data_IF_389884197585
#
_entry.id   IF_389884197585
#
_cell.length_a   1.000
_cell.length_b   1.000
_cell.length_c   1.000
_cell.angle_alpha   90.00
_cell.angle_beta   90.00
_cell.angle_gamma   90.00
#
_symmetry.space_group_name_H-M   'P 1'
#
loop_
_entity.id
_entity.type
_entity.pdbx_description
1 polymer ?
#
# COMPACT_ATOMS: atom_id res chain seq x y z
N UNK A 1 -20.40 -10.48 10.87
CA UNK A 1 -21.67 -10.34 11.04
C UNK A 1 -21.88 -9.36 11.73
N UNK A 2 -22.66 -8.38 11.29
CA UNK A 2 -22.71 -7.03 12.43
C UNK A 2 -24.11 -7.42 13.38
N UNK A 3 -23.60 -7.33 14.41
CA UNK A 3 -24.99 -8.01 15.52
C UNK A 3 -25.28 -6.11 15.90
N UNK A 4 -26.37 -5.92 15.62
CA UNK A 4 -27.00 -4.75 16.36
C UNK A 4 -27.07 -4.28 17.76
N UNK A 5 -27.35 -2.82 17.80
CA UNK A 5 -27.91 -2.32 18.94
C UNK A 5 -28.65 -2.62 19.25
N UNK A 6 -28.85 -3.23 20.84
CA UNK A 6 -30.17 -3.50 21.46
C UNK A 6 -30.45 -2.23 22.02
N UNK A 7 -31.42 -1.01 21.93
CA UNK A 7 -31.65 -0.21 22.73
C UNK A 7 -31.65 -0.05 23.92
N UNK A 8 -30.97 -1.19 24.93
CA UNK A 8 -31.40 -0.58 26.10
C UNK A 8 -29.84 -0.03 26.54
N UNK A 9 -28.89 -0.60 25.82
CA UNK A 9 -27.39 0.51 26.00
C UNK A 9 -26.58 -0.68 26.87
N UNK A 10 -26.83 -1.92 27.22
CA UNK A 10 -26.10 -3.01 27.87
C UNK A 10 -25.15 -3.98 26.48
N UNK A 11 -24.45 -3.25 25.97
CA UNK A 11 -23.62 -4.32 25.24
C UNK A 11 -22.48 -5.23 25.92
N UNK A 12 -22.86 -6.40 26.00
CA UNK A 12 -22.13 -7.70 26.23
C UNK A 12 -20.27 -7.30 26.03
N UNK A 13 -19.60 -7.74 26.46
CA UNK A 13 -18.27 -7.60 26.50
C UNK A 13 -17.36 -8.36 24.91
N UNK A 14 -17.13 -7.46 24.05
CA UNK A 14 -16.84 -8.03 23.06
C UNK A 14 -16.03 -8.81 23.00
N UNK A 15 -15.51 -10.10 22.66
CA UNK A 15 -14.46 -10.88 22.56
C UNK A 15 -14.20 -11.05 21.20
N UNK A 16 -12.73 -10.29 21.15
CA UNK A 16 -12.27 -10.17 19.64
C UNK A 16 -10.97 -11.43 19.87
N UNK A 17 -11.47 -12.56 18.64
CA UNK A 17 -10.36 -13.33 18.51
C UNK A 17 -9.24 -13.14 17.58
N UNK A 18 -7.64 -13.37 18.15
CA UNK A 18 -6.73 -12.75 16.78
C UNK A 18 -6.25 -14.42 16.61
N UNK A 19 -5.71 -14.32 15.57
CA UNK A 19 -4.74 -15.50 15.23
C UNK A 19 -5.80 -16.38 14.60
N UNK A 20 -7.23 -16.35 14.45
CA UNK A 20 -7.57 -17.19 13.61
C UNK A 20 -7.20 -17.08 11.86
N UNK A 21 -7.65 -18.03 10.87
CA UNK A 21 -7.44 -18.36 10.19
C UNK A 21 -8.04 -17.31 8.91
N UNK A 22 -8.03 -17.76 7.68
CA UNK A 22 -9.14 -17.38 6.51
C UNK A 22 -9.25 -18.91 5.64
N UNK A 23 -10.73 -19.25 5.82
CA UNK A 23 -11.19 -20.27 5.92
C UNK A 23 -10.49 -21.25 4.09
N UNK A 24 -10.33 -20.07 3.13
CA UNK A 24 -9.95 -20.36 1.82
C UNK A 24 -8.92 -20.44 1.86
N UNK A 25 -7.68 -19.64 2.39
CA UNK A 25 -6.33 -20.23 2.66
C UNK A 25 -6.01 -21.67 2.75
N UNK A 26 -7.03 -21.57 4.20
CA UNK A 26 -6.71 -23.25 4.43
C UNK A 26 -7.26 -23.92 3.62
N UNK A 27 -8.27 -23.92 3.01
CA UNK A 27 -9.04 -25.02 1.52
C UNK A 27 -7.41 -25.54 1.14
N UNK A 28 -6.59 -24.47 0.57
CA UNK A 28 -5.77 -24.78 -0.24
C UNK A 28 -4.31 -25.84 -0.01
N UNK A 29 -4.41 -25.22 1.28
CA UNK A 29 -3.11 -26.31 2.37
C UNK A 29 -3.92 -27.30 2.79
N UNK A 30 -5.06 -27.62 3.38
CA UNK A 30 -5.41 -28.99 3.62
C UNK A 30 -5.61 -29.70 2.71
N UNK A 31 -5.81 -30.12 1.30
CA UNK A 31 -6.03 -31.14 0.60
C UNK A 31 -5.21 -31.40 -0.99
N UNK A 32 -3.90 -30.76 -0.64
CA UNK A 32 -3.06 -30.95 -1.76
C UNK A 32 -1.75 -30.91 -1.77
N UNK A 33 -0.76 -32.18 -1.82
CA UNK A 33 0.71 -32.76 -1.61
C UNK A 33 1.46 -32.09 -2.61
N UNK A 34 0.76 -31.03 -3.69
CA UNK A 34 2.33 -30.75 -4.54
C UNK A 34 2.09 -29.15 -4.16
N UNK A 35 2.56 -28.51 -3.11
CA UNK A 35 3.11 -27.27 -2.10
C UNK A 35 4.36 -26.65 -3.36
N UNK A 36 4.10 -25.43 -3.15
CA UNK A 36 5.69 -24.62 -3.99
C UNK A 36 6.70 -25.19 -3.04
N UNK A 37 8.41 -25.89 -3.91
CA UNK A 37 9.21 -26.52 -3.12
C UNK A 37 9.69 -25.37 -2.48
N UNK A 38 9.68 -25.42 -1.00
CA UNK A 38 10.61 -24.45 0.00
C UNK A 38 11.86 -23.78 -0.98
N UNK A 39 12.55 -24.36 -1.64
CA UNK A 39 13.20 -23.62 -2.54
C UNK A 39 13.05 -22.50 -2.85
N UNK A 40 12.22 -22.68 -3.81
CA UNK A 40 11.77 -21.78 -4.94
C UNK A 40 10.73 -20.45 -3.73
N UNK A 41 9.90 -21.21 -2.77
CA UNK A 41 9.46 -20.21 -1.88
C UNK A 41 10.28 -19.08 -1.45
N UNK A 42 11.53 -19.90 -0.90
CA UNK A 42 12.68 -18.95 -0.31
C UNK A 42 13.26 -18.34 -1.14
N UNK A 43 13.59 -18.87 -2.50
CA UNK A 43 14.18 -17.49 -3.38
C UNK A 43 14.21 -16.93 -4.80
N UNK A 44 12.70 -17.20 -4.95
CA UNK A 44 11.86 -16.86 -6.21
C UNK A 44 10.56 -15.89 -5.47
N UNK A 45 10.07 -14.64 -6.76
CA UNK A 45 9.08 -13.93 -6.32
C UNK A 45 8.39 -14.93 -7.08
N UNK A 46 6.71 -14.90 -6.55
CA UNK A 46 5.81 -15.56 -7.50
C UNK A 46 5.89 -15.54 -8.34
N UNK A 47 6.02 -14.12 -9.33
CA UNK A 47 6.41 -13.97 -10.67
C UNK A 47 7.25 -14.88 -11.47
N UNK A 48 8.32 -15.23 -10.79
CA UNK A 48 9.54 -16.59 -11.30
C UNK A 48 9.67 -17.79 -11.12
N UNK A 49 7.58 -18.24 -10.75
CA UNK A 49 7.55 -19.47 -10.61
C UNK A 49 6.66 -19.98 -12.38
N UNK A 50 7.15 -21.30 -12.38
CA UNK A 50 6.88 -22.10 -14.17
C UNK A 50 5.43 -22.33 -13.62
N UNK A 51 5.12 -22.99 -12.33
CA UNK A 51 3.42 -23.32 -12.79
C UNK A 51 2.56 -22.10 -11.90
N UNK A 52 1.39 -21.55 -12.53
CA UNK A 52 0.33 -21.29 -12.02
C UNK A 52 -0.03 -21.83 -10.56
N UNK A 53 -0.05 -22.96 -10.34
CA UNK A 53 -0.40 -23.81 -9.20
C UNK A 53 0.71 -23.60 -8.50
N UNK A 54 1.32 -23.22 -8.38
CA UNK A 54 3.01 -22.83 -7.48
C UNK A 54 3.05 -21.42 -7.32
N UNK A 55 2.57 -20.64 -7.78
CA UNK A 55 2.12 -18.71 -7.88
C UNK A 55 0.85 -19.17 -6.80
N UNK A 56 -0.09 -19.74 -6.71
CA UNK A 56 -1.31 -19.51 -6.47
C UNK A 56 -0.82 -20.04 -4.96
N UNK A 57 -0.09 -20.83 -4.63
CA UNK A 57 0.11 -21.65 -3.49
C UNK A 57 1.25 -20.43 -2.69
N UNK A 58 2.13 -19.77 -3.55
CA UNK A 58 3.32 -19.47 -2.59
C UNK A 58 2.96 -18.33 -1.33
N UNK A 59 1.77 -17.49 -1.28
CA UNK A 59 1.18 -17.15 -0.30
C UNK A 59 0.91 -17.87 1.18
N UNK A 60 -0.30 -18.56 0.62
CA UNK A 60 -0.48 -20.34 1.59
C UNK A 60 0.44 -20.54 2.62
N UNK A 61 1.52 -21.32 1.62
CA UNK A 61 2.99 -21.55 2.24
C UNK A 61 3.79 -21.12 3.24
N UNK A 62 3.73 -19.20 2.84
CA UNK A 62 4.85 -18.37 3.23
C UNK A 62 4.04 -18.43 4.61
N UNK A 63 2.73 -18.04 4.88
CA UNK A 63 1.87 -17.46 5.86
C UNK A 63 2.08 -18.92 6.91
N UNK A 64 1.91 -20.62 6.47
CA UNK A 64 2.03 -21.63 7.15
C UNK A 64 3.13 -21.41 7.82
N UNK A 65 4.36 -21.44 6.94
CA UNK A 65 5.56 -20.78 7.44
C UNK A 65 6.24 -19.82 8.80
N UNK A 66 5.25 -19.05 8.14
CA UNK A 66 5.28 -17.35 8.89
C UNK A 66 4.52 -17.68 10.42
N UNK A 67 3.29 -18.59 10.33
CA UNK A 67 2.50 -19.13 11.44
C UNK A 67 3.38 -20.15 12.36
N UNK A 68 4.15 -21.20 11.59
CA UNK A 68 4.86 -22.05 12.70
C UNK A 68 5.75 -21.36 12.81
N UNK A 69 6.60 -20.30 12.84
CA UNK A 69 8.08 -19.44 13.51
C UNK A 69 7.08 -19.31 14.70
N UNK A 70 6.23 -18.05 14.41
CA UNK A 70 5.44 -17.20 15.61
C UNK A 70 4.90 -17.99 16.58
N UNK A 71 4.35 -18.86 15.74
CA UNK A 71 3.47 -19.49 17.35
C UNK A 71 4.00 -20.22 18.29
N UNK A 72 5.43 -20.08 18.51
CA UNK A 72 6.21 -20.69 19.98
C UNK A 72 7.28 -20.24 20.45
N UNK A 73 7.45 -19.17 21.39
CA UNK A 73 8.33 -18.57 21.83
C UNK A 73 9.92 -19.13 21.66
N UNK A 74 10.36 -20.35 21.14
CA UNK A 74 11.07 -21.04 20.93
C UNK A 74 11.54 -21.08 19.28
N UNK A 75 10.57 -21.05 18.66
CA UNK A 75 10.74 -20.62 17.18
C UNK A 75 11.66 -19.45 16.90
N UNK A 76 10.72 -18.59 17.46
CA UNK A 76 11.01 -16.82 17.08
C UNK A 76 12.12 -16.56 17.11
N UNK A 77 13.14 -17.12 17.99
CA UNK A 77 14.55 -17.02 17.95
C UNK A 77 15.31 -16.98 16.61
N UNK A 78 14.65 -18.56 15.56
CA UNK A 78 15.05 -18.90 14.73
C UNK A 78 14.67 -17.91 13.61
N UNK A 79 13.47 -17.61 13.30
CA UNK A 79 12.94 -16.62 12.47
C UNK A 79 13.97 -15.35 12.29
N UNK A 80 14.21 -15.00 13.64
CA UNK A 80 15.45 -13.63 13.71
C UNK A 80 16.41 -14.34 12.92
N UNK A 81 17.45 -15.38 13.65
CA UNK A 81 18.26 -16.24 12.92
C UNK A 81 18.24 -15.92 11.29
N UNK A 82 16.99 -16.74 11.15
CA UNK A 82 16.95 -16.86 9.43
C UNK A 82 17.06 -15.28 8.73
N UNK A 83 15.86 -14.39 9.23
CA UNK A 83 16.47 -12.70 8.81
C UNK A 83 17.37 -12.02 9.03
N UNK A 84 18.31 -12.64 9.71
CA UNK A 84 19.60 -11.61 9.96
C UNK A 84 20.98 -12.09 8.59
N UNK A 85 20.72 -13.35 8.94
CA UNK A 85 21.32 -14.41 8.03
C UNK A 85 21.07 -13.67 6.21
N UNK A 86 19.56 -13.50 6.06
CA UNK A 86 19.56 -13.17 4.57
C UNK A 86 20.47 -11.67 4.35
N UNK A 87 19.62 -11.19 5.33
CA UNK A 87 19.75 -9.62 5.35
C UNK A 87 21.68 -9.06 5.59
N UNK A 88 22.04 -10.30 5.55
CA UNK A 88 23.95 -10.14 5.55
C UNK A 88 24.37 -10.89 4.14
N UNK A 89 23.45 -10.81 3.12
CA UNK A 89 23.49 -11.63 2.01
C UNK A 89 23.16 -13.25 1.66
N UNK A 90 23.24 -13.51 2.85
CA UNK A 90 23.13 -15.04 3.02
C UNK A 90 22.37 -15.66 1.94
N UNK A 91 22.39 -16.97 1.24
CA UNK A 91 21.48 -17.49 0.77
C UNK A 91 20.30 -18.29 1.18
N UNK A 92 18.80 -17.55 1.30
CA UNK A 92 18.20 -18.07 1.35
C UNK A 92 17.59 -19.50 2.08
N UNK A 93 17.75 -20.57 1.33
CA UNK A 93 17.66 -21.71 1.64
C UNK A 93 18.52 -22.21 2.15
N UNK A 94 19.68 -22.26 2.52
CA UNK A 94 21.00 -22.32 3.19
C UNK A 94 20.78 -21.78 4.98
N UNK A 95 20.29 -20.72 4.82
CA UNK A 95 19.96 -19.93 5.87
C UNK A 95 18.79 -20.32 6.50
N UNK A 96 17.48 -20.74 5.93
CA UNK A 96 16.43 -21.51 6.52
C UNK A 96 16.83 -22.46 7.69
N UNK A 97 17.88 -23.63 6.19
CA UNK A 97 18.33 -24.31 7.37
C UNK A 97 19.47 -24.90 8.54
N UNK A 98 20.07 -23.46 9.04
CA UNK A 98 20.91 -22.95 9.68
C UNK A 98 20.14 -22.61 10.50
N UNK A 99 19.34 -21.79 10.22
CA UNK A 99 18.42 -21.43 11.51
C UNK A 99 17.18 -22.52 12.04
N UNK A 100 16.89 -23.33 11.30
CA UNK A 100 15.87 -24.30 11.97
C UNK A 100 16.47 -25.75 12.39
N UNK A 101 17.79 -25.93 11.72
CA UNK A 101 18.37 -27.40 12.07
C UNK A 101 18.08 -28.37 11.22
N UNK A 102 16.61 -28.18 10.25
CA UNK A 102 15.71 -29.44 9.32
C UNK A 102 16.31 -28.87 7.93
N UNK A 103 16.96 -29.79 7.00
CA UNK A 103 16.68 -29.85 5.35
C UNK A 103 15.05 -29.11 5.25
N UNK A 104 15.29 -28.56 4.06
CA UNK A 104 14.03 -28.28 3.19
C UNK A 104 13.11 -29.31 3.36
N UNK A 105 13.05 -30.40 3.02
CA UNK A 105 12.56 -31.36 2.90
C UNK A 105 11.80 -31.76 4.50
N UNK A 106 12.53 -32.37 5.46
CA UNK A 106 12.56 -31.89 6.77
C UNK A 106 11.25 -30.79 7.33
N UNK A 107 11.62 -29.94 7.06
CA UNK A 107 10.68 -28.36 7.22
C UNK A 107 9.73 -28.75 6.24
N UNK A 108 9.08 -28.87 5.48
CA UNK A 108 8.19 -28.93 4.52
C UNK A 108 7.64 -30.09 5.45
N UNK A 109 7.64 -31.52 5.70
CA UNK A 109 7.37 -32.74 6.60
C UNK A 109 6.79 -31.63 8.11
N UNK A 110 7.30 -30.89 8.59
CA UNK A 110 6.88 -30.57 10.20
C UNK A 110 5.97 -29.66 9.66
N UNK A 111 5.57 -28.10 8.39
CA UNK A 111 4.68 -27.47 8.17
C UNK A 111 3.43 -28.31 8.16
N UNK A 112 3.78 -29.30 7.34
CA UNK A 112 2.45 -30.45 7.01
C UNK A 112 2.08 -30.99 8.23
N UNK A 113 2.57 -31.36 8.92
CA UNK A 113 2.16 -31.94 10.16
C UNK A 113 1.30 -30.88 11.31
N UNK A 114 2.38 -29.49 11.21
CA UNK A 114 1.97 -28.70 11.84
C UNK A 114 0.02 -28.15 11.08
N UNK A 115 -0.22 -27.93 10.35
CA UNK A 115 -1.08 -27.58 9.65
C UNK A 115 -2.07 -28.33 9.72
N UNK A 116 -1.92 -29.22 10.01
CA UNK A 116 -3.09 -30.72 10.89
C UNK A 116 -3.27 -30.32 12.35
N UNK A 117 -3.04 -28.93 13.15
CA UNK A 117 -2.49 -28.88 14.24
C UNK A 117 -3.91 -28.11 14.34
N UNK A 118 -4.86 -28.04 15.26
CA UNK A 118 -5.45 -26.53 16.31
C UNK A 118 -4.55 -25.55 15.96
N UNK A 119 -5.17 -24.65 15.39
CA UNK A 119 -4.49 -23.00 15.43
C UNK A 119 -5.42 -22.35 17.14
N UNK A 120 -4.36 -22.05 17.58
CA UNK A 120 -4.51 -21.20 18.95
C UNK A 120 -4.62 -19.68 18.55
N UNK A 121 -6.00 -19.42 19.27
CA UNK A 121 -6.58 -18.60 19.05
C UNK A 121 -6.53 -17.35 20.65
N UNK A 122 -6.12 -16.59 20.42
CA UNK A 122 -6.07 -15.96 21.94
C UNK A 122 -7.43 -14.91 21.43
N UNK A 123 -8.27 -15.38 22.53
CA UNK A 123 -8.86 -14.10 23.15
C UNK A 123 -8.36 -12.86 23.70
N UNK A 124 -8.75 -11.84 23.25
CA UNK A 124 -8.33 -10.45 24.01
C UNK A 124 -10.15 -10.09 24.51
N UNK A 125 -9.84 -9.30 25.59
CA UNK A 125 -10.85 -8.53 26.14
C UNK A 125 -10.46 -7.50 25.98
N UNK A 126 -10.87 -6.54 25.46
CA UNK A 126 -10.51 -5.00 25.37
C UNK A 126 -11.66 -4.13 25.99
N UNK A 127 -11.05 -3.59 27.11
CA UNK A 127 -12.31 -2.17 27.55
C UNK A 127 -12.21 -1.03 26.34
N UNK A 128 -13.35 -0.80 25.66
CA UNK A 128 -13.74 0.14 24.68
C UNK A 128 -13.65 1.29 25.30
N UNK A 129 -12.35 2.06 25.22
CA UNK A 129 -12.83 3.88 26.16
C UNK A 129 -14.04 3.98 25.25
N UNK A 130 -14.80 4.83 25.96
CA UNK A 130 -16.04 5.90 25.91
C UNK A 130 -15.82 6.61 24.94
N UNK A 131 -15.38 7.12 23.81
CA UNK A 131 -15.18 8.22 23.00
C UNK A 131 -16.42 9.35 22.78
N UNK A 132 -16.47 10.00 22.28
CA UNK A 132 -17.76 11.19 22.15
C UNK A 132 -17.95 10.70 20.82
N UNK A 133 -19.34 10.07 19.88
CA UNK A 133 -19.03 10.20 18.52
C UNK A 133 -20.13 11.18 18.30
N UNK A 134 -20.09 11.89 17.33
CA UNK A 134 -21.09 12.62 16.75
C UNK A 134 -22.06 11.76 14.97
N UNK A 135 -22.95 11.16 15.13
CA UNK A 135 -23.25 11.10 13.65
C UNK A 135 -23.79 11.94 12.83
N UNK A 136 -23.48 12.63 11.69
CA UNK A 136 -24.00 13.73 10.95
C UNK A 136 -24.49 13.35 9.68
N UNK A 137 -25.38 13.65 9.17
CA UNK A 137 -25.95 13.46 8.19
C UNK A 137 -25.35 14.35 7.04
N UNK A 138 -24.92 13.24 5.96
CA UNK A 138 -24.05 13.93 4.59
C UNK A 138 -24.71 14.85 4.14
N UNK A 139 -24.11 15.80 3.04
CA UNK A 139 -25.22 16.73 2.19
C UNK A 139 -25.79 15.91 1.42
N UNK A 140 -26.68 16.41 0.46
CA UNK A 140 -27.30 15.61 -1.01
C UNK A 140 -26.69 15.77 -2.01
N UNK A 141 -25.47 16.51 -1.64
CA UNK A 141 -24.71 15.75 -3.05
C UNK A 141 -23.52 14.86 -3.01
N UNK A 142 -23.33 14.24 -1.67
CA UNK A 142 -23.24 13.19 -1.73
C UNK A 142 -23.94 11.62 -2.24
N UNK A 143 -24.82 11.95 -2.06
CA UNK A 143 -25.36 10.33 -3.34
C UNK A 143 -24.89 10.38 -4.44
N UNK A 144 -24.37 11.36 -5.20
CA UNK A 144 -23.84 11.48 -6.71
C UNK A 144 -22.23 11.69 -6.39
N UNK A 145 -21.53 12.03 -5.64
CA UNK A 145 -20.38 12.87 -6.03
C UNK A 145 -19.26 11.88 -5.24
N UNK A 146 -19.85 11.54 -3.66
CA UNK A 146 -18.78 10.30 -3.22
C UNK A 146 -17.88 9.62 -3.65
N UNK A 147 -18.30 8.52 -4.81
CA UNK A 147 -17.98 7.51 -5.37
C UNK A 147 -16.81 7.75 -6.26
N UNK A 148 -17.45 9.24 -6.83
CA UNK A 148 -16.78 9.74 -8.39
C UNK A 148 -15.78 10.83 -7.45
N UNK A 149 -15.70 11.18 -6.48
CA UNK A 149 -14.30 11.58 -5.97
C UNK A 149 -13.58 10.38 -5.47
N UNK A 150 -13.97 9.49 -5.19
CA UNK A 150 -12.74 8.20 -4.51
C UNK A 150 -12.05 7.22 -5.72
N UNK A 151 -12.94 7.34 -6.32
CA UNK A 151 -12.37 7.18 -8.11
C UNK A 151 -11.21 8.02 -8.28
N UNK A 152 -11.58 9.30 -8.47
CA UNK A 152 -10.41 10.56 -8.99
C UNK A 152 -9.26 10.56 -8.33
N UNK A 153 -9.18 10.23 -6.75
CA UNK A 153 -8.62 10.25 -6.39
C UNK A 153 -7.51 8.84 -6.14
N UNK A 154 -8.31 7.75 -5.78
CA UNK A 154 -7.66 6.24 -6.58
C UNK A 154 -7.20 6.28 -7.58
N UNK A 155 -7.24 7.45 -8.43
CA UNK A 155 -7.00 7.04 -10.11
C UNK A 155 -7.67 5.99 -10.75
N UNK A 156 -8.97 4.94 -9.65
CA UNK A 156 -9.44 3.88 -10.04
C UNK A 156 -10.16 3.64 -11.32
N UNK A 157 -10.33 4.64 -12.09
CA UNK A 157 -10.96 4.80 -13.32
C UNK A 157 -11.14 3.77 -14.08
N UNK A 158 -12.65 2.96 -14.43
CA UNK A 158 -12.74 2.30 -15.54
C UNK A 158 -12.35 3.21 -16.91
N UNK A 159 -13.11 4.45 -16.95
CA UNK A 159 -13.59 5.35 -18.28
C UNK A 159 -12.55 6.33 -18.44
N UNK A 160 -12.25 6.65 -19.60
CA UNK A 160 -11.91 7.53 -19.79
C UNK A 160 -11.32 8.71 -19.22
N UNK A 161 -10.84 9.82 -19.42
CA UNK A 161 -10.11 10.82 -18.26
C UNK A 161 -11.39 11.92 -18.72
N UNK A 162 -11.71 11.98 -20.02
CA UNK A 162 -13.14 12.83 -20.34
C UNK A 162 -14.29 12.18 -20.33
N UNK A 163 -14.55 11.29 -20.26
CA UNK A 163 -15.89 10.98 -19.91
C UNK A 163 -16.17 11.38 -18.08
N UNK A 164 -15.14 10.54 -17.57
CA UNK A 164 -15.12 11.08 -15.98
C UNK A 164 -15.15 12.85 -15.57
N UNK A 165 -14.62 13.41 -16.16
CA UNK A 165 -14.76 14.70 -16.01
C UNK A 165 -15.81 15.60 -16.58
N UNK A 166 -16.76 14.59 -17.50
CA UNK A 166 -18.19 15.26 -18.24
C UNK A 166 -19.14 14.88 -17.04
N UNK A 167 -19.01 13.41 -16.49
CA UNK A 167 -19.67 13.33 -15.09
C UNK A 167 -19.65 14.24 -14.31
N UNK A 168 -18.38 14.48 -13.79
CA UNK A 168 -18.23 14.97 -12.82
C UNK A 168 -18.98 16.61 -13.07
N UNK A 169 -18.42 17.40 -14.48
CA UNK A 169 -19.15 18.32 -14.42
C UNK A 169 -20.66 18.41 -14.08
N UNK A 170 -21.48 17.60 -14.99
CA UNK A 170 -22.83 17.19 -14.73
C UNK A 170 -23.34 17.13 -13.25
N UNK A 171 -22.69 16.02 -12.73
CA UNK A 171 -23.54 16.03 -11.14
C UNK A 171 -23.15 16.99 -10.44
N UNK A 172 -22.03 17.77 -10.61
CA UNK A 172 -21.53 19.11 -9.89
C UNK A 172 -22.93 20.63 -10.21
N UNK A 173 -22.80 20.50 -11.29
CA UNK A 173 -23.89 21.84 -12.17
C UNK A 173 -24.85 21.52 -10.95
N UNK A 174 -25.06 20.32 -10.87
CA UNK A 174 -26.86 19.90 -9.95
C UNK A 174 -26.61 20.82 -8.64
N UNK A 175 -25.39 21.28 -7.91
CA UNK A 175 -24.83 21.80 -6.59
C UNK A 175 -24.13 22.78 -6.46
N UNK A 176 -24.37 23.80 -7.03
CA UNK A 176 -23.35 24.99 -7.82
C UNK A 176 -22.69 25.61 -6.58
N UNK A 177 -23.55 25.57 -5.64
CA UNK A 177 -22.70 26.43 -4.45
C UNK A 177 -22.32 25.19 -3.17
N UNK A 178 -22.81 24.00 -3.37
CA UNK A 178 -22.13 22.84 -2.13
C UNK A 178 -21.14 22.49 -2.06
N UNK A 179 -20.30 22.71 -1.00
CA UNK A 179 -18.97 22.61 -0.67
C UNK A 179 -18.25 21.68 -1.26
N UNK A 180 -18.93 20.07 -1.25
CA UNK A 180 -18.07 18.76 -2.11
C UNK A 180 -18.64 18.61 -3.19
N UNK A 181 -19.22 19.38 -4.24
CA UNK A 181 -19.78 19.76 -5.83
C UNK A 181 -18.37 20.58 -6.09
N UNK A 182 -18.05 21.65 -5.20
CA UNK A 182 -16.97 22.89 -5.82
C UNK A 182 -16.03 22.58 -5.48
N UNK A 183 -15.37 21.28 -4.20
CA UNK A 183 -14.02 20.76 -4.29
C UNK A 183 -14.24 19.68 -5.31
N UNK A 184 -15.33 19.00 -5.55
CA UNK A 184 -14.37 17.41 -6.50
C UNK A 184 -14.49 18.28 -7.85
N UNK A 185 -15.48 19.22 -8.55
CA UNK A 185 -15.52 19.58 -9.42
C UNK A 185 -13.83 20.74 -9.69
N UNK A 186 -12.82 21.30 -8.61
CA UNK A 186 -11.82 21.83 -8.97
C UNK A 186 -11.05 20.72 -8.86
N UNK A 187 -10.94 19.36 -8.52
CA UNK A 187 -9.84 18.85 -8.40
C UNK A 187 -9.99 17.72 -9.82
N UNK A 188 -10.97 17.68 -9.85
CA UNK A 188 -10.84 16.87 -11.23
C UNK A 188 -10.83 17.94 -12.70
N UNK A 189 -11.20 19.17 -12.11
CA UNK A 189 -10.62 20.20 -13.32
C UNK A 189 -8.84 20.22 -13.37
N UNK A 190 -8.64 20.68 -12.32
CA UNK A 190 -7.09 20.84 -12.25
C UNK A 190 -6.42 19.05 -12.56
N UNK A 191 -7.11 18.19 -12.56
CA UNK A 191 -6.54 17.16 -12.64
C UNK A 191 -6.82 16.39 -14.23
N UNK A 192 -7.66 16.41 -14.96
CA UNK A 192 -8.16 16.18 -16.09
C UNK A 192 -8.95 17.30 -17.17
N UNK A 193 -8.94 18.89 -16.47
CA UNK A 193 -9.56 19.33 -17.55
C UNK A 193 -8.86 20.97 -17.48
N UNK A 194 -9.89 21.76 -17.46
CA UNK A 194 -9.23 23.11 -17.03
C UNK A 194 -9.13 23.66 -16.20
N UNK A 195 -7.71 23.79 -15.73
CA UNK A 195 -7.29 24.33 -14.52
C UNK A 195 -7.47 25.41 -13.95
N UNK A 196 -7.97 26.58 -15.18
CA UNK A 196 -8.92 27.35 -14.86
C UNK A 196 -10.22 27.63 -14.36
N UNK A 197 -10.96 26.20 -14.80
CA UNK A 197 -11.82 26.07 -14.45
C UNK A 197 -11.88 25.71 -12.70
N UNK A 198 -11.06 24.29 -12.38
CA UNK A 198 -10.82 24.28 -11.30
C UNK A 198 -10.43 25.24 -10.15
N UNK A 199 -9.76 26.29 -10.61
CA UNK A 199 -8.89 27.65 -10.18
C UNK A 199 -10.41 28.03 -9.31
N UNK A 200 -10.89 28.50 -10.43
CA UNK A 200 -12.20 29.25 -9.76
C UNK A 200 -13.45 28.48 -8.91
N UNK A 201 -13.47 27.10 -9.27
CA UNK A 201 -14.68 26.44 -8.21
C UNK A 201 -13.31 26.24 -6.68
N UNK A 202 -12.81 26.62 -6.67
CA UNK A 202 -11.59 26.08 -5.30
C UNK A 202 -11.96 27.43 -4.77
N UNK A 203 -12.09 28.33 -5.38
CA UNK A 203 -11.88 30.11 -5.08
C UNK A 203 -12.95 30.37 -4.62
N UNK A 204 -14.18 29.90 -5.44
CA UNK A 204 -15.50 29.78 -4.71
C UNK A 204 -15.37 29.41 -3.51
N UNK A 205 -15.57 28.08 -3.25
CA UNK A 205 -15.51 27.28 -2.03
C UNK A 205 -14.60 28.06 -1.26
N UNK A 206 -13.62 28.11 -1.19
CA UNK A 206 -12.33 29.00 0.11
C UNK A 206 -13.05 30.56 0.60
N UNK A 207 -14.13 30.97 -0.68
CA UNK A 207 -14.65 32.13 -0.11
C UNK A 207 -15.53 31.87 0.82
N UNK A 208 -16.42 31.17 0.77
CA UNK A 208 -17.22 30.53 1.81
C UNK A 208 -17.18 29.32 2.90
N UNK A 209 -15.89 29.23 2.75
CA UNK A 209 -15.55 27.49 3.49
C UNK A 209 -13.73 28.16 3.61
N UNK A 210 -13.23 29.25 4.41
CA UNK A 210 -11.81 30.20 3.96
C UNK A 210 -10.71 28.33 4.73
N UNK A 211 -10.84 27.91 5.46
CA UNK A 211 -10.25 27.14 6.33
C UNK A 211 -10.44 25.24 5.69
N UNK A 212 -10.81 25.24 4.52
CA UNK A 212 -11.47 24.00 3.90
C UNK A 212 -9.60 23.40 3.63
N UNK A 213 -9.27 22.47 4.10
CA UNK A 213 -8.27 22.18 4.39
C UNK A 213 -7.62 21.35 3.10
N UNK A 214 -8.84 20.40 2.06
CA UNK A 214 -8.42 19.82 1.18
C UNK A 214 -8.58 21.30 -0.24
N UNK A 215 -9.50 21.89 -0.04
CA UNK A 215 -9.10 22.64 -1.06
C UNK A 215 -7.63 23.70 -0.93
N UNK A 216 -7.60 24.31 -0.04
CA UNK A 216 -6.12 24.81 0.34
C UNK A 216 -4.88 23.80 0.23
N UNK A 217 -5.32 22.46 0.04
CA UNK A 217 -3.56 21.42 -0.54
C UNK A 217 -4.09 21.49 -1.92
N UNK A 218 -4.99 21.69 -2.71
CA UNK A 218 -5.57 21.08 -3.88
C UNK A 218 -4.51 23.05 -4.75
N UNK A 219 -5.23 24.07 -4.04
CA UNK A 219 -4.67 25.51 -4.63
C UNK A 219 -3.10 25.31 -4.09
N UNK A 220 -2.56 24.99 -3.38
CA UNK A 220 -1.11 24.60 -2.91
C UNK A 220 -0.08 23.95 -3.64
N UNK A 221 -0.95 22.58 -3.98
CA UNK A 221 -0.30 21.77 -5.25
C UNK A 221 -0.28 22.55 -6.82
N UNK A 222 -1.40 22.97 -6.95
CA UNK A 222 -1.00 23.68 -8.26
C UNK A 222 0.00 24.62 -8.74
N UNK A 223 -0.02 25.25 -7.79
CA UNK A 223 1.02 26.65 -7.53
C UNK A 223 2.48 25.96 -7.52
N UNK A 224 2.61 24.66 -7.12
CA UNK A 224 3.66 23.87 -7.17
C UNK A 224 4.33 23.06 -8.23
N UNK A 225 2.94 22.35 -8.80
CA UNK A 225 3.02 21.99 -10.80
C UNK A 225 3.80 22.98 -11.41
N UNK A 226 2.82 24.92 -11.06
CA UNK A 226 3.40 25.78 -11.98
C UNK A 226 4.36 26.16 -11.61
N UNK A 227 5.17 26.10 -10.80
CA UNK A 227 6.24 26.72 -10.04
C UNK A 227 7.23 25.75 -10.68
N UNK A 228 7.33 24.20 -10.97
CA UNK A 228 7.96 23.65 -11.49
C UNK A 228 8.35 23.36 -13.45
N UNK A 229 6.96 23.55 -14.06
CA UNK A 229 6.81 24.05 -15.27
C UNK A 229 7.44 25.65 -15.17
N UNK A 230 7.93 26.36 -14.60
CA UNK A 230 8.34 27.59 -14.97
C UNK A 230 9.93 27.78 -15.32
N UNK A 231 9.87 28.69 -16.15
CA UNK A 231 11.41 28.53 -15.55
C UNK A 231 12.26 29.35 -14.35
N UNK A 232 13.66 29.49 -14.22
CA UNK A 232 14.26 29.87 -12.86
C UNK A 232 13.77 31.42 -12.49
N UNK A 233 13.33 31.86 -11.56
CA UNK A 233 13.28 33.38 -11.72
C UNK A 233 12.47 34.17 -10.88
N UNK A 234 12.06 34.95 -10.70
CA UNK A 234 11.02 35.88 -9.84
C UNK A 234 9.51 35.35 -10.01
N UNK A 235 9.03 34.66 -11.26
CA UNK A 235 7.74 33.99 -11.23
C UNK A 235 7.78 32.66 -10.56
N UNK A 236 8.65 32.14 -10.90
CA UNK A 236 9.02 30.51 -9.65
C UNK A 236 8.67 30.63 -8.63
N UNK A 237 9.77 31.73 -8.04
CA UNK A 237 9.79 32.11 -6.92
C UNK A 237 8.23 32.33 -6.16
N UNK A 238 7.97 33.36 -6.91
CA UNK A 238 6.69 33.91 -6.50
C UNK A 238 5.17 32.83 -6.48
N UNK A 239 5.52 31.99 -7.35
CA UNK A 239 4.81 30.28 -7.26
C UNK A 239 4.59 29.36 -6.23
N UNK A 240 6.15 29.56 -5.60
CA UNK A 240 6.42 28.63 -4.52
C UNK A 240 5.79 29.48 -3.29
N UNK A 241 6.20 30.44 -3.13
CA UNK A 241 5.44 31.53 -2.37
C UNK A 241 3.91 31.62 -1.78
N UNK A 242 3.01 31.42 -3.48
CA UNK A 242 1.46 31.24 -2.64
C UNK A 242 1.79 29.91 -2.48
N UNK A 243 2.04 29.09 -3.06
CA UNK A 243 1.97 27.50 -2.69
C UNK A 243 1.90 27.83 -0.99
N UNK A 244 3.18 27.82 -0.21
CA UNK A 244 3.32 28.00 0.85
C UNK A 244 2.19 28.35 1.75
N UNK A 245 1.61 29.77 1.44
CA UNK A 245 0.97 30.77 2.01
C UNK A 245 -0.60 29.81 2.11
N UNK A 246 -0.76 29.25 1.36
CA UNK A 246 -2.18 27.88 1.17
C UNK A 246 -1.84 27.09 1.99
N UNK A 247 -0.31 26.28 1.87
CA UNK A 247 -0.43 25.32 2.95
C UNK A 247 0.14 25.33 4.09
N UNK A 248 0.38 26.71 4.26
CA UNK A 248 0.61 27.18 5.68
C UNK A 248 -0.79 27.26 6.74
N UNK A 249 -1.82 27.94 5.79
CA UNK A 249 -3.10 27.94 6.46
C UNK A 249 -3.83 26.58 6.63
N UNK A 250 -2.91 25.71 5.64
CA UNK A 250 -3.69 24.29 5.92
C UNK A 250 -3.42 23.49 7.16
N UNK A 251 -1.75 23.83 7.22
CA UNK A 251 -1.05 23.04 8.58
C UNK A 251 -1.45 23.71 9.66
N UNK A 252 -1.80 25.57 10.06
CA UNK A 252 -2.26 25.91 11.29
C UNK A 252 -3.96 25.30 11.94
N UNK A 253 -4.48 24.74 10.57
CA UNK A 253 -6.12 23.92 10.96
C UNK A 253 -5.72 22.24 11.27
N UNK A 254 -4.49 22.10 10.43
CA UNK A 254 -4.43 20.89 10.92
C UNK A 254 -3.23 20.37 10.61
N UNK A 255 -2.25 20.55 11.83
CA UNK A 255 -1.01 20.06 12.03
C UNK A 255 -0.42 18.72 12.15
N UNK A 256 -1.45 17.38 12.04
CA UNK A 256 -0.83 16.29 12.25
C UNK A 256 -1.65 15.79 10.54
N UNK A 257 -2.29 16.76 9.72
CA UNK A 257 -2.11 16.48 8.09
C UNK A 257 -0.78 15.81 7.35
N UNK A 258 -0.70 14.71 7.27
CA UNK A 258 0.30 14.01 6.23
C UNK A 258 0.63 14.57 5.22
N UNK A 259 -0.66 14.84 4.43
CA UNK A 259 -0.29 15.52 2.74
C UNK A 259 -0.20 16.87 2.99
N UNK A 260 -0.43 18.04 4.07
CA UNK A 260 -0.04 19.31 4.10
C UNK A 260 1.69 19.04 4.58
N UNK A 261 1.98 18.18 4.95
CA UNK A 261 3.24 18.08 5.36
C UNK A 261 3.97 17.62 4.41
N UNK A 262 3.62 16.70 3.75
CA UNK A 262 4.01 16.10 2.46
C UNK A 262 4.48 17.41 1.17
N UNK A 263 2.96 17.99 0.62
CA UNK A 263 3.31 19.24 0.46
C UNK A 263 3.97 20.27 0.51
N UNK A 264 4.26 20.52 1.77
CA UNK A 264 5.33 21.83 2.45
C UNK A 264 6.77 21.04 2.13
N UNK A 265 7.10 19.90 2.38
CA UNK A 265 8.18 19.38 1.96
C UNK A 265 8.76 19.61 0.33
N UNK A 266 7.75 18.96 -0.42
CA UNK A 266 7.54 19.01 -1.89
C UNK A 266 8.01 20.32 -2.06
N UNK A 267 7.41 21.84 -1.57
CA UNK A 267 7.51 22.80 -2.21
C UNK A 267 8.71 23.32 -1.66
N UNK A 268 9.46 22.88 -0.55
CA UNK A 268 11.20 23.05 -0.62
C UNK A 268 12.26 22.72 -1.42
N UNK A 269 11.71 21.18 -1.29
CA UNK A 269 12.85 21.08 -2.87
C UNK A 269 13.22 21.89 -3.97
N UNK A 270 12.45 23.00 -4.35
CA UNK A 270 12.35 24.09 -5.08
C UNK A 270 13.04 25.01 -4.47
N UNK A 271 13.57 25.20 -3.74
CA UNK A 271 14.79 26.11 -3.06
C UNK A 271 15.98 25.90 -2.88
N UNK A 272 16.73 26.71 -3.28
CA UNK A 272 18.26 26.97 -3.09
C UNK A 272 18.52 26.20 -1.77
N UNK A 273 18.38 26.68 -1.05
CA UNK A 273 18.89 26.12 0.60
C UNK A 273 18.52 25.00 1.00
N UNK A 274 17.56 24.03 0.31
CA UNK A 274 17.20 22.71 0.43
C UNK A 274 18.32 21.91 0.71
N UNK A 275 18.39 20.76 1.21
CA UNK A 275 17.53 20.71 2.36
C UNK A 275 18.24 20.92 3.55
N UNK A 276 16.95 21.75 4.67
CA UNK A 276 18.08 22.32 5.86
C UNK A 276 17.56 21.08 6.67
N UNK A 277 17.81 21.39 8.12
CA UNK A 277 17.17 20.37 9.68
C UNK A 277 15.91 20.62 9.53
N UNK A 278 15.02 21.73 9.27
CA UNK A 278 13.90 21.87 9.43
C UNK A 278 13.11 21.13 7.68
N UNK A 279 13.36 21.03 7.28
CA UNK A 279 13.14 20.30 5.89
C UNK A 279 13.30 18.99 6.07
N UNK A 280 14.21 18.43 6.93
CA UNK A 280 14.17 17.28 7.12
C UNK A 280 13.30 16.79 7.96
N UNK A 281 13.07 17.65 9.05
CA UNK A 281 11.90 17.46 10.36
C UNK A 281 10.66 17.28 9.61
N UNK A 282 10.54 17.97 8.85
CA UNK A 282 9.08 18.39 7.94
C UNK A 282 8.79 16.77 6.96
N UNK A 283 9.67 16.22 6.51
CA UNK A 283 9.52 14.83 5.85
C UNK A 283 9.60 13.74 6.74
N UNK A 284 10.35 13.77 7.98
CA UNK A 284 10.56 12.92 8.82
C UNK A 284 8.58 12.94 9.35
N UNK A 285 8.06 14.43 9.96
CA UNK A 285 6.84 14.43 10.19
C UNK A 285 5.98 13.59 9.27
N UNK A 286 6.02 13.75 8.28
CA UNK A 286 5.08 13.49 6.97
C UNK A 286 5.18 11.92 6.91
N UNK A 287 6.78 11.03 6.91
CA UNK A 287 6.77 10.20 7.24
C UNK A 287 6.29 9.09 8.43
N UNK A 288 6.30 10.11 9.82
CA UNK A 288 5.54 9.14 10.52
C UNK A 288 4.18 8.90 10.85
N UNK A 289 3.32 10.22 10.32
CA UNK A 289 2.36 10.37 10.29
C UNK A 289 1.55 9.16 8.96
N UNK A 290 2.46 8.92 7.89
CA UNK A 290 2.27 8.20 6.54
C UNK A 290 3.48 7.48 6.35
N UNK A 291 4.06 6.13 6.96
CA UNK A 291 4.72 5.38 6.45
C UNK A 291 4.67 4.55 5.42
N UNK A 292 3.48 4.36 5.26
CA UNK A 292 2.85 3.38 4.02
C UNK A 292 3.17 3.74 2.64
N UNK A 293 3.27 5.21 2.78
CA UNK A 293 3.23 6.11 1.21
C UNK A 293 4.51 6.16 0.69
N UNK A 294 4.76 5.33 -0.50
CA UNK A 294 6.15 5.13 -1.13
C UNK A 294 6.66 6.67 -1.43
N UNK A 295 5.83 7.59 -2.22
CA UNK A 295 6.40 9.03 -2.21
C UNK A 295 6.80 9.37 -1.12
N UNK A 296 6.12 9.25 0.14
CA UNK A 296 6.78 10.53 1.08
C UNK A 296 8.25 9.78 1.71
N UNK A 297 8.35 8.32 1.68
CA UNK A 297 9.40 7.57 2.18
C UNK A 297 10.80 8.19 0.91
N UNK A 298 10.30 8.13 -0.72
CA UNK A 298 11.33 8.36 -1.47
C UNK A 298 12.10 9.59 -1.18
N UNK A 299 10.92 10.88 -0.83
CA UNK A 299 11.16 12.32 -1.10
C UNK A 299 11.72 12.27 0.71
N UNK A 300 11.54 11.91 1.40
CA UNK A 300 12.79 11.78 1.95
C UNK A 300 13.98 11.15 2.40
N UNK A 301 14.12 10.23 1.95
CA UNK A 301 15.18 9.28 1.55
C UNK A 301 16.29 10.52 0.80
N UNK A 302 15.48 10.60 -0.44
CA UNK A 302 16.13 11.56 -1.55
C UNK A 302 16.92 12.93 -0.24
N UNK A 303 16.22 13.33 0.23
CA UNK A 303 16.35 14.70 1.52
C UNK A 303 17.85 14.21 2.45
N UNK A 304 17.61 12.83 2.72
CA UNK A 304 18.60 12.59 3.71
C UNK A 304 19.84 12.46 2.72
N UNK A 305 19.36 11.88 1.52
CA UNK A 305 20.98 11.59 0.45
C UNK A 305 21.86 13.54 0.62
N UNK A 306 21.05 14.10 -0.40
CA UNK A 306 20.88 14.86 -0.05
C UNK A 306 22.22 16.05 0.66
N UNK A 307 21.78 15.45 2.34
CA UNK A 307 22.16 16.48 3.73
C UNK A 307 22.96 15.35 3.70
N UNK A 308 23.41 14.06 3.07
CA UNK A 308 25.23 13.41 2.92
C UNK A 308 24.41 12.25 4.74
N UNK A 309 23.00 12.19 5.07
CA UNK A 309 23.03 11.18 5.80
C UNK A 309 22.08 10.22 5.28
N UNK A 310 23.51 9.45 4.50
CA UNK A 310 22.93 8.52 3.77
C UNK A 310 22.72 6.89 4.73
N UNK A 311 23.57 6.58 5.76
CA UNK A 311 22.47 5.46 6.30
C UNK A 311 21.64 5.27 6.88
N UNK A 312 21.09 6.78 7.06
CA UNK A 312 19.31 6.94 7.70
C UNK A 312 18.35 7.00 6.16
N UNK A 313 18.95 7.48 4.99
CA UNK A 313 18.03 7.19 3.72
C UNK A 313 18.10 5.56 3.28
N UNK A 314 19.38 4.45 3.62
CA UNK A 314 19.92 2.98 3.09
C UNK A 314 18.63 2.39 4.25
N UNK A 315 18.50 2.53 5.29
CA UNK A 315 17.53 2.42 6.55
C UNK A 315 15.72 2.34 6.18
N UNK A 316 15.77 3.87 5.67
CA UNK A 316 14.14 4.23 5.28
C UNK A 316 14.19 3.59 4.03
N UNK A 317 14.71 2.86 2.54
CA UNK A 317 14.67 2.77 1.29
C UNK A 317 14.29 0.89 1.61
N UNK A 318 15.19 0.48 2.60
CA UNK A 318 14.95 -1.20 2.79
C UNK A 318 13.99 -1.60 2.69
N UNK A 319 12.60 -1.37 2.98
CA UNK A 319 11.27 -1.72 3.19
C UNK A 319 10.70 -1.73 1.89
N UNK A 320 11.37 -1.14 1.41
CA UNK A 320 10.89 -0.36 -0.18
C UNK A 320 11.74 -1.48 -1.02
N UNK A 321 12.54 -1.41 -0.72
CA UNK A 321 13.64 -2.59 -1.58
C UNK A 321 13.00 -4.04 -1.96
N UNK A 322 12.64 -4.34 -0.45
CA UNK A 322 12.13 -5.89 -0.51
C UNK A 322 10.51 -5.94 -0.72
N UNK A 323 9.83 -4.87 -1.10
CA UNK A 323 8.29 -4.70 -1.35
C UNK A 323 8.47 -5.71 -2.52
N UNK A 324 7.64 -6.67 -1.87
CA UNK A 324 7.17 -7.89 -3.29
C UNK A 324 5.71 -7.21 -4.13
N UNK A 325 4.87 -6.19 -3.67
CA UNK A 325 4.22 -5.52 -4.76
C UNK A 325 4.29 -4.52 -5.56
N UNK A 326 5.73 -3.95 -5.19
CA UNK A 326 6.38 -2.88 -6.05
C UNK A 326 7.04 -2.96 -6.62
N UNK A 327 7.56 -3.63 -7.83
CA UNK A 327 8.79 -4.18 -8.23
C UNK A 327 9.08 -3.42 -8.87
N UNK A 328 8.41 -1.93 -9.49
CA UNK A 328 8.94 -0.88 -10.13
C UNK A 328 9.49 0.07 -9.01
N UNK A 329 9.25 0.01 -7.93
CA UNK A 329 9.53 0.97 -6.92
C UNK A 329 10.59 0.53 -5.89
N UNK A 330 10.62 -0.79 -5.84
CA UNK A 330 11.42 -1.58 -5.37
C UNK A 330 12.81 -1.56 -5.61
N UNK A 331 12.69 -1.71 -7.28
CA UNK A 331 13.98 -1.60 -7.93
C UNK A 331 14.59 -0.47 -8.46
N UNK A 332 13.78 0.80 -8.02
CA UNK A 332 14.09 2.35 -8.03
C UNK A 332 14.78 2.64 -6.23
N UNK A 333 14.09 1.94 -5.14
CA UNK A 333 15.01 1.89 -3.89
C UNK A 333 16.40 0.89 -3.70
N UNK A 334 16.09 0.12 -4.52
CA UNK A 334 17.74 -0.38 -4.64
C UNK A 334 18.74 0.51 -5.28
N UNK A 335 18.52 1.22 -6.67
CA UNK A 335 19.35 1.76 -7.28
C UNK A 335 19.72 3.28 -5.89
N UNK A 336 18.37 3.60 -5.41
CA UNK A 336 18.91 4.67 -4.60
C UNK A 336 19.81 4.34 -3.35
N UNK A 337 19.59 2.78 -2.74
CA UNK A 337 20.35 1.92 -1.77
C UNK A 337 22.15 2.62 -2.00
N UNK A 338 22.24 1.52 -3.51
CA UNK A 338 23.84 1.49 -4.27
C UNK A 338 24.06 2.82 -4.35
N UNK A 339 23.31 4.00 -4.48
CA UNK A 339 23.68 5.44 -4.37
C UNK A 339 24.28 5.38 -3.24
N UNK A 340 23.14 5.93 -2.41
CA UNK A 340 23.75 6.20 -1.09
C UNK A 340 25.02 5.81 -0.58
N UNK A 341 24.90 4.22 0.11
CA UNK A 341 26.27 3.45 0.05
C UNK A 341 27.84 4.18 -0.81
N UNK A 342 27.80 4.74 -2.26
CA UNK A 342 28.51 5.15 -2.99
C UNK A 342 28.90 6.18 -2.54
N UNK A 343 28.06 7.00 -2.14
CA UNK A 343 28.34 8.62 -1.69
C UNK A 343 28.12 9.38 -2.99
N UNK A 344 26.97 8.75 -3.80
CA UNK A 344 26.79 8.95 -4.94
C UNK A 344 25.47 10.18 -4.67
N UNK A 345 25.23 11.09 -5.71
CA UNK A 345 23.73 12.02 -5.72
C UNK A 345 22.67 11.21 -5.91
N UNK A 346 21.08 11.45 -5.32
CA UNK A 346 19.78 10.60 -5.28
C UNK A 346 19.47 10.64 -7.00
N UNK A 347 18.76 9.87 -6.77
CA UNK A 347 18.09 10.08 -8.48
C UNK A 347 17.01 11.13 -8.14
N UNK A 348 16.28 11.76 -9.46
CA UNK A 348 15.54 12.91 -9.38
C UNK A 348 14.59 13.05 -8.83
N UNK A 349 13.81 13.71 -8.63
CA UNK A 349 12.36 14.03 -7.89
C UNK A 349 11.19 13.18 -9.24
N UNK A 350 11.63 13.42 -10.38
CA UNK A 350 10.44 12.82 -11.83
C UNK A 350 10.64 11.43 -11.42
N UNK A 351 12.06 10.87 -11.48
CA UNK A 351 11.80 9.25 -11.13
C UNK A 351 11.76 8.52 -10.12
N UNK A 352 11.36 9.66 -9.42
CA UNK A 352 11.04 9.11 -7.71
C UNK A 352 9.71 8.97 -7.87
N UNK A 353 8.79 10.17 -8.46
CA UNK A 353 7.61 10.25 -8.30
C UNK A 353 6.87 9.24 -9.14
N UNK A 354 7.45 9.12 -10.53
CA UNK A 354 7.06 8.01 -11.46
C UNK A 354 7.10 6.57 -10.74
N UNK A 355 7.78 6.18 -10.20
CA UNK A 355 7.97 5.20 -9.48
C UNK A 355 6.83 4.94 -8.13
N UNK A 356 6.73 5.68 -7.45
CA UNK A 356 5.72 5.93 -6.06
C UNK A 356 4.45 6.01 -6.64
N UNK A 357 4.24 6.26 -8.13
CA UNK A 357 3.20 6.26 -8.75
C UNK A 357 2.72 4.93 -9.72
N UNK A 358 3.72 4.42 -9.93
CA UNK A 358 3.65 2.98 -10.97
C UNK A 358 2.67 2.15 -9.89
N UNK A 359 1.46 1.61 -11.12
CA UNK A 359 0.76 0.47 -11.28
C UNK A 359 1.23 -1.02 -11.14
N UNK A 360 1.94 -1.45 -10.53
CA UNK A 360 2.39 -3.05 -10.60
C UNK A 360 1.05 -3.58 -10.99
N UNK A 361 0.89 -4.44 -11.85
CA UNK A 361 -0.43 -5.04 -12.64
C UNK A 361 -0.83 -5.94 -10.96
N UNK A 362 -1.94 -6.10 -10.62
CA UNK A 362 -2.04 -6.73 -9.43
C UNK A 362 -2.43 -8.26 -9.99
N UNK A 363 -1.56 -9.58 -9.16
CA UNK A 363 -1.48 -10.86 -9.94
C UNK A 363 -2.71 -11.23 -9.64
N UNK A 364 -3.32 -11.55 -10.58
CA UNK A 364 -4.36 -12.23 -10.54
C UNK A 364 -4.37 -13.71 -9.69
N UNK A 365 -5.28 -13.70 -8.51
CA UNK A 365 -5.32 -14.68 -7.83
C UNK A 365 -5.82 -15.72 -8.38
N UNK A 366 -5.16 -16.87 -8.52
CA UNK A 366 -5.82 -18.51 -9.90
C UNK A 366 -7.38 -18.42 -8.92
N UNK A 367 -8.54 -18.47 -9.75
CA UNK A 367 -9.88 -18.45 -9.46
C UNK A 367 -9.54 -20.44 -8.99
N UNK A 368 -10.41 -20.89 -7.70
CA UNK A 368 -10.76 -22.03 -7.52
C UNK A 368 -11.37 -22.86 -8.21
N UNK A 369 -10.59 -23.98 -8.78
CA UNK A 369 -11.39 -25.11 -9.71
C UNK A 369 -10.71 -25.35 -10.97
N UNK A 370 -9.60 -24.33 -12.23
CA UNK A 370 -9.21 -24.22 -13.09
C UNK A 370 -8.41 -25.39 -13.50
N UNK A 371 -8.05 -26.01 -12.54
CA UNK A 371 -6.91 -27.09 -12.84
C UNK A 371 -6.78 -28.65 -12.30
N UNK A 372 -8.00 -28.85 -12.28
CA UNK A 372 -8.27 -30.26 -11.73
C UNK A 372 -8.37 -31.60 -12.95
N UNK A 373 -8.77 -30.70 -14.43
CA UNK A 373 -9.40 -31.75 -15.38
C UNK A 373 -8.09 -31.71 -16.33
N UNK A 374 -7.13 -32.83 -15.92
CA UNK A 374 -6.45 -33.27 -16.99
C UNK A 374 -5.11 -33.86 -16.62
N UNK A 375 -5.41 -34.69 -15.84
CA UNK A 375 -4.23 -36.24 -15.65
C UNK A 375 -5.40 -37.22 -15.60
N UNK A 376 -5.49 -38.19 -16.39
CA UNK A 376 -4.96 -39.53 -16.12
C UNK A 376 -6.55 -40.92 -15.84
N UNK A 377 -7.42 -40.85 -16.93
CA UNK A 377 -8.05 -42.28 -17.21
C UNK A 377 -6.88 -43.43 -17.65
N UNK A 378 -6.38 -43.95 -17.04
CA UNK A 378 -5.07 -45.36 -17.36
C UNK A 378 -6.41 -46.39 -17.06
N UNK A 379 -7.19 -46.74 -18.57
CA UNK A 379 -7.95 -47.65 -18.72
C UNK A 379 -7.17 -49.13 -18.33
N UNK A 380 -7.24 -49.92 -17.60
CA UNK A 380 -6.46 -51.09 -17.33
C UNK A 380 -7.36 -52.17 -17.57
N UNK A 381 -7.56 -52.85 -19.22
CA UNK A 381 -7.88 -54.15 -19.38
C UNK A 381 -6.38 -55.01 -18.88
N UNK A 382 -7.10 -55.49 -18.41
CA UNK A 382 -6.58 -57.26 -17.83
C UNK A 382 -7.67 -58.34 -18.37
N UNK A 383 -7.94 -59.11 -19.28
CA UNK A 383 -8.40 -59.69 -19.24
C UNK A 383 -9.15 -61.53 -18.45
N UNK A 384 -9.96 -61.83 -18.62
CA UNK A 384 -9.76 -63.14 -18.10
C UNK A 384 -11.08 -64.11 -17.86
N UNK A 385 -12.03 -64.50 -18.79
CA UNK A 385 -12.73 -65.35 -19.31
C UNK A 385 -13.31 -66.12 -17.62
N UNK A 386 -14.15 -66.38 -17.97
CA UNK A 386 -15.20 -68.49 -17.64
C UNK A 386 -16.82 -67.92 -17.63
N UNK A 387 -17.40 -68.18 -18.72
CA UNK A 387 -18.55 -69.00 -18.70
C UNK A 387 -19.79 -68.92 -17.80
N UNK A 388 -20.86 -69.30 -18.93
CA UNK A 388 -22.15 -70.10 -17.98
C UNK A 388 -23.68 -69.42 -18.50
N UNK A 389 -23.80 -70.03 -19.27
CA UNK A 389 -25.56 -69.98 -20.13
C UNK A 389 -25.92 -70.39 -18.71
N UNK A 390 -27.73 -69.74 -19.56
CA UNK A 390 -28.86 -69.55 -18.68
C UNK A 390 -29.94 -68.27 -18.61
#
# INVERSE_FOLDING_TARGET
TFAGSSADGTRTPRKDAMGGYNDHRTYWLTRTRSWTPLSDLLTKHPSELDSPWHQALFYPVSWMLTHWFLNTPERRPMLATYIRDVQAGGNPAEAMTRATGMDLPSLKRELIRYGRQPVNVAIYRFEQPQFEMTITRLPRSADNLLLLGQALATNARKESATTTLERVRRQAARYPADPMALRLLGHAELQLGDAAAGEAALERLLASQPDDVAALQLMGQRRLVQAREAAAGPERLALIRQSRGYLSHAYEIDPIDFHTLHLLALSRSLSANYPNENDLLTWESAYLLAPQLIAIRFGYARALMLAQRNDEAVALLHPVANSPHAKTAAEVARQMIERAEAGQSPLDDAVLEAAARARDEPEEEPKPGEGEDGEGEDGGEEGGDAGGQG
#
